data_IF_256763928149
#
_entry.id   IF_256763928149
#
_cell.length_a   1.000
_cell.length_b   1.000
_cell.length_c   1.000
_cell.angle_alpha   90.00
_cell.angle_beta   90.00
_cell.angle_gamma   90.00
#
_symmetry.space_group_name_H-M   'P 1'
#
loop_
_entity.id
_entity.type
_entity.pdbx_description
1 polymer ?
#
# COMPACT_ATOMS: atom_id res chain seq x y z
N UNK A 1 -49.29 -47.75 18.02
CA UNK A 1 -48.78 -47.29 17.27
C UNK A 1 -47.73 -46.81 18.41
N UNK A 2 -46.17 -46.63 18.40
CA UNK A 2 -45.24 -46.04 18.90
C UNK A 2 -44.35 -45.59 17.82
N UNK A 3 -44.24 -44.55 17.69
CA UNK A 3 -43.17 -44.37 16.48
C UNK A 3 -42.15 -43.58 17.68
N UNK A 4 -40.54 -44.52 17.53
CA UNK A 4 -39.58 -43.78 18.16
C UNK A 4 -38.94 -42.79 16.90
N UNK A 5 -38.64 -41.70 17.60
CA UNK A 5 -37.77 -40.61 16.82
C UNK A 5 -36.17 -41.02 17.16
N UNK A 6 -35.58 -41.15 15.71
CA UNK A 6 -34.21 -41.48 16.29
C UNK A 6 -33.58 -40.23 15.68
N UNK A 7 -32.55 -39.89 17.01
CA UNK A 7 -31.76 -39.14 16.96
C UNK A 7 -31.23 -38.85 15.51
N UNK A 8 -31.19 -37.72 14.50
CA UNK A 8 -29.81 -37.38 13.60
C UNK A 8 -28.31 -37.35 13.66
N UNK A 9 -27.87 -38.25 12.99
CA UNK A 9 -26.53 -38.59 13.19
C UNK A 9 -25.37 -37.06 12.80
N UNK A 10 -25.24 -36.61 13.31
CA UNK A 10 -24.07 -35.49 13.08
C UNK A 10 -23.18 -35.46 12.05
N UNK A 11 -23.23 -34.90 11.40
CA UNK A 11 -21.89 -34.61 9.56
C UNK A 11 -20.27 -34.71 10.05
N UNK A 12 -20.02 -35.84 9.27
CA UNK A 12 -18.49 -35.85 9.99
C UNK A 12 -17.35 -34.75 9.54
N UNK A 13 -16.67 -34.29 10.34
CA UNK A 13 -16.09 -33.36 11.01
C UNK A 13 -14.95 -33.47 9.74
N UNK A 14 -14.62 -32.19 8.79
CA UNK A 14 -13.52 -32.59 7.35
C UNK A 14 -12.32 -32.33 8.53
N UNK A 15 -11.23 -32.93 8.44
CA UNK A 15 -10.01 -32.34 8.88
C UNK A 15 -9.51 -31.62 8.47
N UNK A 16 -9.31 -30.13 8.91
CA UNK A 16 -8.35 -29.03 8.14
C UNK A 16 -6.90 -29.38 7.68
N UNK A 17 -7.35 -30.04 6.24
CA UNK A 17 -6.17 -29.88 5.43
C UNK A 17 -5.09 -28.95 5.93
N UNK A 18 -3.78 -29.43 5.93
CA UNK A 18 -2.66 -28.33 6.22
C UNK A 18 -2.72 -27.80 4.37
N UNK A 19 -3.07 -26.23 4.60
CA UNK A 19 -2.91 -25.57 3.62
C UNK A 19 -1.43 -25.16 3.39
N UNK A 20 -1.03 -25.52 2.79
CA UNK A 20 0.33 -25.04 1.83
C UNK A 20 0.35 -23.52 2.48
N UNK A 21 1.08 -23.03 2.90
CA UNK A 21 0.66 -21.50 3.18
C UNK A 21 1.55 -20.81 1.70
N UNK A 22 0.74 -20.56 0.58
CA UNK A 22 1.21 -19.68 -0.25
C UNK A 22 1.78 -18.21 0.16
N UNK A 23 2.42 -18.02 0.98
CA UNK A 23 2.80 -16.39 0.94
C UNK A 23 1.93 -15.58 -0.05
N UNK A 24 0.95 -14.97 0.17
CA UNK A 24 0.24 -13.62 0.16
C UNK A 24 1.77 -12.93 -0.24
N UNK A 25 1.79 -12.49 -1.75
CA UNK A 25 2.35 -10.82 -2.06
C UNK A 25 2.77 -10.00 -1.06
N UNK A 26 3.86 -10.34 -0.47
CA UNK A 26 4.01 -9.03 0.89
C UNK A 26 3.83 -7.70 -0.34
N UNK A 27 2.86 -7.23 0.50
CA UNK A 27 2.94 -5.38 -0.04
C UNK A 27 4.40 -4.75 -0.17
N UNK A 28 4.88 -4.23 -1.15
CA UNK A 28 5.81 -3.37 -1.33
C UNK A 28 5.18 -1.76 -0.57
N UNK A 29 5.95 -2.06 0.48
CA UNK A 29 5.95 -0.87 1.74
C UNK A 29 4.18 -0.54 1.75
N UNK A 30 4.02 -1.54 3.24
CA UNK A 30 2.57 -1.26 3.28
C UNK A 30 2.30 0.45 3.89
N UNK A 31 2.91 1.62 3.77
CA UNK A 31 2.51 2.91 3.95
C UNK A 31 3.43 3.52 3.52
N UNK A 32 3.31 5.03 2.56
CA UNK A 32 3.94 5.66 2.14
C UNK A 32 4.80 6.79 3.04
N UNK A 33 5.99 7.07 2.92
CA UNK A 33 6.55 7.96 3.82
C UNK A 33 6.40 9.69 3.39
N UNK A 34 6.23 11.02 3.58
CA UNK A 34 6.25 12.38 3.39
C UNK A 34 7.75 12.22 2.04
N UNK A 35 8.87 11.64 2.05
CA UNK A 35 9.49 11.74 0.91
C UNK A 35 9.06 11.09 -0.12
N UNK A 36 8.25 10.03 -0.18
CA UNK A 36 7.77 8.99 -1.16
C UNK A 36 6.58 10.18 -1.74
N UNK A 37 5.83 10.51 -1.02
CA UNK A 37 5.13 11.57 -2.01
C UNK A 37 5.21 12.56 -2.64
N UNK A 38 6.60 13.19 -1.45
CA UNK A 38 6.84 14.36 -2.59
C UNK A 38 7.81 14.20 -3.99
N UNK A 39 7.75 12.83 -4.08
CA UNK A 39 8.62 12.41 -5.17
C UNK A 39 6.97 12.46 -6.37
N UNK A 40 6.32 11.60 -6.06
CA UNK A 40 4.95 11.50 -7.00
C UNK A 40 4.72 12.96 -7.25
N UNK A 41 4.59 13.65 -6.23
CA UNK A 41 4.03 15.47 -6.48
C UNK A 41 5.46 16.27 -7.14
N UNK A 42 6.27 15.20 -7.72
CA UNK A 42 7.08 16.68 -7.93
C UNK A 42 7.95 17.24 -6.84
N UNK A 43 7.97 17.42 -5.79
CA UNK A 43 8.00 18.82 -4.97
C UNK A 43 9.46 18.49 -4.11
N UNK A 44 10.10 16.89 -4.18
CA UNK A 44 11.14 16.44 -3.73
C UNK A 44 12.24 16.58 -3.22
N UNK A 45 12.89 18.30 -4.45
CA UNK A 45 14.19 18.68 -4.24
C UNK A 45 13.59 19.88 -3.79
N UNK A 46 12.37 20.19 -2.83
CA UNK A 46 12.34 21.60 -1.82
C UNK A 46 12.74 21.06 -0.63
N UNK A 47 12.79 21.74 0.35
CA UNK A 47 12.71 21.14 1.86
C UNK A 47 11.67 20.38 2.33
N UNK A 48 12.02 19.71 3.77
CA UNK A 48 11.15 19.01 3.92
C UNK A 48 10.09 19.57 4.78
N UNK A 49 10.02 20.89 5.37
CA UNK A 49 9.47 21.72 6.09
C UNK A 49 8.56 22.16 4.95
N UNK A 50 8.74 22.44 3.81
CA UNK A 50 7.77 23.36 2.46
C UNK A 50 6.91 21.94 2.34
N UNK A 51 7.67 20.77 2.12
CA UNK A 51 7.11 19.55 1.45
C UNK A 51 5.40 19.66 2.10
N UNK A 52 5.70 19.48 4.10
CA UNK A 52 4.86 19.40 4.73
C UNK A 52 3.74 20.00 4.22
N UNK A 53 4.26 21.92 4.80
CA UNK A 53 3.02 22.23 4.67
C UNK A 53 2.41 22.72 3.01
N UNK A 54 3.00 21.90 2.09
CA UNK A 54 2.43 21.78 0.74
C UNK A 54 1.29 20.45 0.34
N UNK A 55 1.88 19.56 1.61
CA UNK A 55 0.88 18.45 1.47
C UNK A 55 -0.34 19.00 2.45
N UNK A 56 -0.26 19.74 4.16
CA UNK A 56 -1.35 19.95 4.53
C UNK A 56 -2.16 21.10 3.71
N UNK A 57 -1.65 22.33 2.76
CA UNK A 57 -2.66 23.11 1.77
C UNK A 57 -3.53 22.08 1.25
N UNK A 58 -2.47 21.08 0.10
CA UNK A 58 -3.46 20.01 -0.41
C UNK A 58 -4.89 18.80 -0.03
N UNK A 59 -4.33 18.59 1.38
CA UNK A 59 -5.25 18.20 2.63
C UNK A 59 -6.49 19.41 2.69
N UNK A 60 -6.02 20.73 3.25
CA UNK A 60 -6.56 21.75 3.22
C UNK A 60 -8.15 22.05 1.85
N UNK A 61 -7.23 22.51 0.61
CA UNK A 61 -8.13 22.58 -0.38
C UNK A 61 -8.14 21.59 -1.24
N UNK A 62 -7.67 20.82 -1.27
CA UNK A 62 -7.69 19.70 -2.26
C UNK A 62 -8.36 18.02 -2.51
N UNK A 63 -8.96 18.17 -1.34
CA UNK A 63 -9.19 16.82 -0.39
C UNK A 63 -7.88 15.53 -0.49
N UNK A 64 -6.63 15.74 -0.69
CA UNK A 64 -5.67 15.33 -0.61
C UNK A 64 -5.81 14.00 0.88
N UNK A 65 -5.60 12.96 0.51
CA UNK A 65 -6.03 12.02 1.32
C UNK A 65 -4.55 12.36 2.47
N UNK A 66 -5.47 12.09 4.17
CA UNK A 66 -5.33 12.52 5.22
C UNK A 66 -4.08 11.25 5.48
N UNK A 67 -2.98 11.19 6.59
CA UNK A 67 -2.05 10.60 7.11
C UNK A 67 -2.54 9.74 7.95
N UNK A 68 -1.94 8.38 8.04
CA UNK A 68 -1.97 7.56 9.07
C UNK A 68 -2.20 8.11 10.31
N UNK A 69 -3.04 7.76 11.18
CA UNK A 69 -2.98 8.28 13.14
C UNK A 69 -1.69 7.94 13.05
N UNK A 70 -0.94 8.77 14.07
CA UNK A 70 0.16 8.34 14.61
C UNK A 70 0.26 9.05 15.65
N UNK A 71 0.40 7.83 16.95
CA UNK A 71 0.94 8.13 18.40
C UNK A 71 2.24 9.53 18.88
N UNK A 72 2.20 10.55 19.36
CA UNK A 72 2.73 11.19 19.40
C UNK A 72 2.89 11.68 21.31
N UNK A 73 3.05 11.12 21.71
CA UNK A 73 3.52 11.43 23.33
C UNK A 73 2.07 10.47 24.14
N UNK A 74 1.14 10.82 24.74
CA UNK A 74 0.09 10.06 24.90
C UNK A 74 -0.78 10.34 24.18
N UNK A 75 -1.27 11.03 23.12
CA UNK A 75 -2.16 11.29 22.02
C UNK A 75 -1.86 11.35 21.04
N UNK A 76 -2.60 10.47 19.78
CA UNK A 76 -3.12 10.11 18.88
C UNK A 76 -3.26 11.91 17.71
N UNK A 77 -2.40 12.18 16.80
CA UNK A 77 -1.95 13.46 15.79
C UNK A 77 -2.37 12.76 14.48
N UNK A 78 -3.24 14.08 13.92
CA UNK A 78 -3.39 13.52 12.24
C UNK A 78 -2.18 14.50 12.08
N UNK A 79 -1.58 15.33 12.33
CA UNK A 79 -0.85 16.81 12.12
C UNK A 79 0.54 15.72 11.10
N UNK A 80 1.11 16.91 9.84
CA UNK A 80 1.87 16.30 9.09
C UNK A 80 3.39 16.28 9.96
N UNK A 81 3.72 15.17 10.26
CA UNK A 81 5.39 15.58 11.19
C UNK A 81 6.32 14.76 9.69
N UNK A 82 7.06 15.66 9.18
CA UNK A 82 8.01 14.93 7.79
C UNK A 82 8.49 13.89 8.21
N UNK A 83 8.97 13.32 9.14
CA UNK A 83 9.52 11.82 9.39
C UNK A 83 8.62 10.50 9.82
N UNK A 84 7.63 10.62 10.26
CA UNK A 84 7.00 10.37 11.09
C UNK A 84 5.21 9.83 10.29
N UNK A 85 5.24 10.72 8.88
CA UNK A 85 3.52 10.86 8.90
C UNK A 85 3.61 9.33 8.15
N UNK A 86 2.40 8.91 7.99
CA UNK A 86 2.54 7.37 6.79
C UNK A 86 1.14 7.85 6.45
N UNK A 87 1.00 7.49 4.85
CA UNK A 87 -0.18 7.61 3.93
C UNK A 87 -0.34 5.84 3.54
N UNK A 88 -1.62 5.72 3.29
CA UNK A 88 -2.16 4.60 2.51
C UNK A 88 -1.86 4.72 1.28
N UNK A 89 -1.01 4.05 0.70
CA UNK A 89 -0.75 4.18 -0.97
C UNK A 89 -1.80 3.92 -1.58
N UNK A 90 -2.75 3.48 -1.50
CA UNK A 90 -4.42 3.16 -2.31
C UNK A 90 -4.82 4.57 -2.10
N UNK A 91 -4.82 5.15 -1.40
CA UNK A 91 -5.78 6.59 -0.95
C UNK A 91 -5.00 7.51 -2.09
N UNK A 92 -3.41 7.53 -1.74
CA UNK A 92 -2.78 8.56 -2.19
C UNK A 92 -2.75 8.22 -3.90
N UNK A 93 -2.50 6.95 -4.76
CA UNK A 93 -3.23 6.82 -5.61
C UNK A 93 -4.06 6.93 -6.71
N UNK A 94 -5.35 6.61 -5.65
CA UNK A 94 -6.93 7.12 -6.42
C UNK A 94 -7.15 8.50 -6.43
N UNK A 95 -6.56 9.06 -5.20
CA UNK A 95 -6.48 10.64 -5.80
C UNK A 95 -5.43 11.25 -6.69
N UNK A 96 -4.98 10.43 -7.23
CA UNK A 96 -3.40 11.19 -8.00
C UNK A 96 -4.44 10.85 -9.59
N UNK A 97 -4.99 9.63 -9.47
CA UNK A 97 -5.79 9.19 -10.81
C UNK A 97 -6.81 10.25 -10.82
N UNK A 98 -7.68 10.72 -10.34
CA UNK A 98 -8.70 11.32 -10.03
C UNK A 98 -8.17 13.17 -10.91
N UNK A 99 -7.09 13.49 -10.30
CA UNK A 99 -6.38 14.31 -11.01
C UNK A 99 -5.91 14.32 -12.88
N UNK A 100 -5.47 13.29 -12.89
CA UNK A 100 -5.23 12.77 -14.41
C UNK A 100 -5.70 12.65 -15.46
N UNK A 101 -6.01 13.56 -16.47
CA UNK A 101 -7.04 13.54 -17.61
C UNK A 101 -6.55 12.00 -18.18
N UNK A 102 -8.01 11.20 -18.62
CA UNK A 102 -8.04 9.72 -18.67
C UNK A 102 -6.52 9.64 -20.07
N UNK A 103 -6.06 10.27 -20.68
CA UNK A 103 -5.44 10.70 -21.78
C UNK A 103 -3.53 10.29 -21.37
N UNK A 104 -3.79 10.78 -19.94
CA UNK A 104 -2.21 11.26 -19.56
C UNK A 104 -1.93 9.82 -18.44
N UNK A 105 -2.99 8.84 -18.14
CA UNK A 105 -2.86 8.20 -17.69
C UNK A 105 -2.39 7.09 -17.84
N UNK A 106 -2.58 6.74 -19.21
CA UNK A 106 -2.29 5.78 -19.57
C UNK A 106 -0.54 5.43 -20.33
N UNK A 107 0.04 6.58 -20.23
CA UNK A 107 0.95 7.01 -20.00
C UNK A 107 1.99 6.85 -18.98
N UNK A 108 1.39 7.31 -17.97
CA UNK A 108 1.40 6.87 -16.12
C UNK A 108 1.40 5.23 -15.80
N UNK A 109 0.51 4.47 -16.34
CA UNK A 109 0.08 3.43 -16.43
C UNK A 109 2.00 2.44 -17.33
N UNK A 110 2.16 2.75 -18.45
CA UNK A 110 3.28 2.23 -19.14
C UNK A 110 4.22 2.46 -18.82
N UNK A 111 4.52 3.62 -17.59
CA UNK A 111 5.89 3.80 -17.12
C UNK A 111 6.10 2.98 -15.73
N UNK A 112 4.76 2.60 -15.19
CA UNK A 112 5.26 1.96 -13.89
C UNK A 112 5.29 0.37 -14.50
N UNK A 113 4.45 -0.15 -15.37
CA UNK A 113 4.86 -1.45 -15.71
C UNK A 113 6.08 -1.49 -16.45
N UNK A 114 6.81 -1.01 -16.86
CA UNK A 114 8.48 -0.99 -17.16
C UNK A 114 9.32 -0.47 -15.89
N UNK A 115 8.83 0.15 -14.86
CA UNK A 115 9.37 -0.06 -14.09
C UNK A 115 9.38 -1.30 -12.87
N UNK A 116 8.39 -2.19 -12.69
CA UNK A 116 7.34 -3.00 -12.27
C UNK A 116 9.14 -4.12 -13.26
N UNK A 117 8.99 -4.34 -14.35
CA UNK A 117 9.84 -5.41 -15.46
C UNK A 117 11.24 -4.88 -14.34
N UNK A 118 11.31 -3.47 -15.11
CA UNK A 118 13.11 -3.19 -14.12
C UNK A 118 13.38 -3.65 -13.08
N UNK A 119 12.34 -4.17 -11.63
CA UNK A 119 12.76 -4.41 -10.83
C UNK A 119 12.53 -5.74 -10.52
N UNK A 120 11.87 -6.59 -11.11
CA UNK A 120 11.65 -8.35 -11.45
C UNK A 120 13.09 -8.60 -11.68
N UNK A 121 13.85 -7.69 -13.32
CA UNK A 121 14.85 -8.08 -13.57
C UNK A 121 16.31 -8.04 -12.82
N UNK A 122 16.15 -6.75 -12.18
CA UNK A 122 17.14 -6.75 -11.03
C UNK A 122 17.08 -7.75 -10.39
N UNK A 123 15.96 -8.29 -9.47
CA UNK A 123 15.88 -8.86 -8.72
C UNK A 123 16.17 -10.69 -9.30
N UNK A 124 15.59 -10.89 -10.48
CA UNK A 124 16.17 -12.19 -11.00
C UNK A 124 17.61 -11.93 -11.35
N UNK A 125 18.59 -11.24 -11.02
CA UNK A 125 19.90 -11.05 -11.58
C UNK A 125 20.44 -11.52 -10.33
N UNK A 126 19.94 -10.53 -9.06
CA UNK A 126 20.78 -11.28 -7.35
C UNK A 126 20.00 -12.18 -7.03
N UNK A 127 18.96 -13.16 -7.77
CA UNK A 127 18.45 -14.71 -7.37
C UNK A 127 19.49 -15.75 -8.39
N UNK A 128 20.14 -15.38 -9.41
CA UNK A 128 20.46 -16.41 -10.19
C UNK A 128 22.09 -15.98 -10.55
N UNK A 129 22.71 -14.82 -10.24
CA UNK A 129 24.20 -14.37 -10.29
C UNK A 129 24.94 -14.82 -8.76
N UNK A 130 24.28 -14.90 -7.47
CA UNK A 130 25.07 -15.73 -6.38
C UNK A 130 25.50 -16.62 -6.57
N UNK A 131 25.47 -17.98 -7.04
CA UNK A 131 25.77 -19.46 -7.26
C UNK A 131 26.96 -19.52 -7.99
N UNK A 132 28.77 -18.48 -7.73
CA UNK A 132 29.84 -18.73 -8.87
C UNK A 132 30.58 -18.36 -7.24
N UNK A 133 30.88 -19.17 -6.01
CA UNK A 133 32.07 -19.71 -5.35
C UNK A 133 32.05 -20.41 -5.07
#
# INVERSE_FOLDING_TARGET
MHLSLVPAAAPPRIPPHPAAHVPFPTPTEPTWALPAIARLLGVHMRSAKWQARYVEQLIANAGFPRPLPMMKGEGLTHGILPRRSRWMPAGVTAWLGDQIPAEAAEALDSQAATEAADRLDAAAENLFGGDAA
#
